data_IF_409516431823
#
_entry.id   IF_409516431823
#
_cell.length_a   1.000
_cell.length_b   1.000
_cell.length_c   1.000
_cell.angle_alpha   90.00
_cell.angle_beta   90.00
_cell.angle_gamma   90.00
#
_symmetry.space_group_name_H-M   'P 1'
#
loop_
_entity.id
_entity.type
_entity.pdbx_description
1 polymer ?
#
# COMPACT_ATOMS: atom_id res chain seq x y z
N UNK A 1 -45.65 32.37 40.57
CA UNK A 1 -44.62 32.23 40.04
C UNK A 1 -44.61 31.09 39.37
N UNK A 2 -43.84 31.13 37.89
CA UNK A 2 -43.69 30.39 36.93
C UNK A 2 -43.05 29.68 37.01
N UNK A 3 -42.52 28.03 37.31
CA UNK A 3 -41.44 27.33 37.49
C UNK A 3 -41.06 27.57 36.42
N UNK A 4 -39.97 27.21 35.62
CA UNK A 4 -39.29 26.72 34.48
C UNK A 4 -38.56 25.62 35.02
N UNK A 5 -38.88 24.27 33.86
CA UNK A 5 -38.28 22.79 34.16
C UNK A 5 -37.37 23.01 33.40
N UNK A 6 -36.31 23.15 33.97
CA UNK A 6 -34.67 22.85 32.79
C UNK A 6 -34.49 21.48 32.55
N UNK A 7 -34.71 21.05 31.16
CA UNK A 7 -34.59 19.83 31.08
C UNK A 7 -32.84 19.52 30.39
N UNK A 8 -32.40 18.39 31.22
CA UNK A 8 -31.17 18.29 31.03
C UNK A 8 -30.71 17.12 29.64
N UNK A 9 -30.46 17.49 28.64
CA UNK A 9 -30.14 17.00 27.80
C UNK A 9 -29.00 15.69 27.59
N UNK A 10 -29.35 14.37 27.71
CA UNK A 10 -28.10 13.68 28.12
C UNK A 10 -27.53 13.36 26.42
N UNK A 11 -26.48 14.12 26.51
CA UNK A 11 -25.52 13.67 24.87
C UNK A 11 -24.87 12.38 25.14
N UNK A 12 -25.40 11.34 24.86
CA UNK A 12 -24.88 10.16 24.50
C UNK A 12 -23.80 9.55 23.77
N UNK A 13 -22.13 10.26 24.04
CA UNK A 13 -21.33 9.73 23.03
C UNK A 13 -21.27 8.71 22.38
N UNK A 14 -21.25 8.28 21.03
CA UNK A 14 -21.19 7.15 20.65
C UNK A 14 -20.10 6.68 20.96
N UNK A 15 -19.45 6.00 21.48
CA UNK A 15 -17.63 5.16 22.08
C UNK A 15 -18.15 4.36 20.64
N UNK A 16 -17.40 4.65 18.84
CA UNK A 16 -17.49 3.40 18.27
C UNK A 16 -16.40 2.68 18.43
N UNK A 17 -16.64 1.25 18.69
CA UNK A 17 -16.04 0.19 19.34
C UNK A 17 -14.74 0.22 18.46
N UNK A 18 -13.52 -0.21 18.41
CA UNK A 18 -12.53 -0.03 17.27
C UNK A 18 -13.30 -1.86 16.95
N UNK A 19 -13.40 -2.79 15.66
CA UNK A 19 -13.23 -3.97 15.33
C UNK A 19 -11.99 -4.51 16.08
N UNK A 20 -12.27 -5.68 16.80
CA UNK A 20 -10.24 -6.01 17.26
C UNK A 20 -10.02 -6.88 15.93
N UNK A 21 -10.24 -6.46 14.82
CA UNK A 21 -9.33 -7.10 13.59
C UNK A 21 -8.67 -5.72 13.05
N UNK A 22 -8.25 -4.44 13.56
CA UNK A 22 -7.66 -3.63 13.21
C UNK A 22 -6.08 -3.40 13.81
N UNK A 23 -5.62 -3.44 12.90
CA UNK A 23 -4.24 -3.04 13.55
C UNK A 23 -4.19 -1.75 14.55
N UNK A 24 -3.76 -1.88 15.48
CA UNK A 24 -2.92 -0.62 16.53
C UNK A 24 -2.44 0.00 15.81
N UNK A 25 -0.66 -0.34 15.08
CA UNK A 25 0.04 0.37 14.64
C UNK A 25 -0.18 0.65 13.21
N UNK A 26 0.06 0.40 12.19
CA UNK A 26 0.27 0.53 10.78
C UNK A 26 -0.45 -0.82 10.49
N UNK A 27 -1.00 -0.60 9.33
CA UNK A 27 -1.63 -2.19 8.41
C UNK A 27 -0.74 -2.00 7.28
N UNK A 28 0.53 -2.38 6.80
CA UNK A 28 1.16 -2.61 5.42
C UNK A 28 1.08 -3.86 4.94
N UNK A 29 0.23 -2.97 3.39
CA UNK A 29 0.33 -3.79 2.40
C UNK A 29 1.12 -4.08 1.81
N UNK A 30 1.67 -5.06 1.22
CA UNK A 30 3.20 -5.47 0.68
C UNK A 30 3.16 -6.08 -0.56
N UNK A 31 3.26 -5.56 -2.09
CA UNK A 31 3.88 -5.60 -2.90
C UNK A 31 4.79 -7.06 -3.36
N UNK A 32 5.05 -7.93 -3.41
CA UNK A 32 6.55 -8.75 -3.53
C UNK A 32 6.73 -8.51 -4.97
N UNK A 33 8.03 -8.33 -5.84
CA UNK A 33 9.18 -8.47 -6.84
C UNK A 33 8.39 -9.77 -7.77
N UNK A 34 8.77 -9.48 -9.19
CA UNK A 34 8.60 -10.83 -10.29
C UNK A 34 9.35 -11.78 -9.57
N UNK A 35 9.37 -13.18 -9.93
CA UNK A 35 9.88 -14.55 -9.17
C UNK A 35 10.37 -14.23 -7.51
N UNK A 36 9.72 -13.65 -7.01
CA UNK A 36 9.95 -13.37 -5.27
C UNK A 36 8.92 -14.63 -4.65
N UNK A 37 9.33 -15.61 -4.13
CA UNK A 37 8.50 -16.31 -3.28
C UNK A 37 7.17 -15.98 -2.75
N UNK A 38 6.49 -16.75 -2.66
CA UNK A 38 4.68 -17.05 -2.18
C UNK A 38 4.97 -16.93 -0.86
N UNK A 39 5.76 -18.20 -0.46
CA UNK A 39 5.43 -18.85 0.74
C UNK A 39 6.59 -17.74 1.80
N UNK A 40 5.93 -18.03 3.01
CA UNK A 40 6.37 -17.46 3.82
C UNK A 40 8.27 -17.83 4.07
N UNK A 41 8.77 -17.08 4.89
CA UNK A 41 10.28 -17.01 4.97
C UNK A 41 10.24 -17.94 5.95
N UNK A 42 11.04 -18.89 6.03
CA UNK A 42 11.13 -20.18 7.01
C UNK A 42 11.65 -20.01 8.31
N UNK A 43 12.73 -18.46 7.98
CA UNK A 43 13.11 -17.77 9.02
C UNK A 43 12.37 -16.97 9.86
N UNK A 44 11.21 -16.47 9.45
CA UNK A 44 10.19 -15.71 10.02
C UNK A 44 10.55 -14.16 9.30
N UNK A 45 11.44 -13.92 8.81
CA UNK A 45 12.03 -12.85 7.83
C UNK A 45 10.57 -11.75 7.35
N UNK A 46 9.86 -12.52 6.16
CA UNK A 46 8.61 -11.51 6.13
C UNK A 46 7.48 -12.87 5.71
N UNK A 47 6.24 -12.51 5.66
CA UNK A 47 5.11 -12.98 5.87
C UNK A 47 4.93 -13.47 4.71
N UNK A 48 3.92 -14.39 4.22
CA UNK A 48 3.88 -15.04 2.81
C UNK A 48 3.38 -13.96 2.06
N UNK A 49 3.46 -14.24 0.86
CA UNK A 49 3.23 -13.12 -0.10
C UNK A 49 3.93 -11.98 -0.22
N UNK A 50 4.59 -11.42 0.55
CA UNK A 50 5.73 -10.28 1.09
C UNK A 50 6.96 -10.17 0.25
N UNK A 51 7.79 -11.50 0.50
CA UNK A 51 9.30 -11.48 0.02
C UNK A 51 10.20 -10.22 0.39
N UNK A 52 10.91 -9.57 -0.05
CA UNK A 52 12.09 -7.99 -0.01
C UNK A 52 11.34 -7.33 0.66
N UNK A 53 10.05 -6.90 -0.41
CA UNK A 53 9.21 -5.58 0.73
C UNK A 53 8.91 -5.90 1.68
N UNK A 54 8.36 -7.44 1.76
CA UNK A 54 7.93 -7.91 3.39
C UNK A 54 9.06 -7.86 4.53
N UNK A 55 10.45 -8.29 4.28
CA UNK A 55 11.53 -7.95 4.77
C UNK A 55 11.60 -6.48 5.66
N UNK A 56 11.78 -5.53 5.03
CA UNK A 56 11.67 -4.00 4.60
C UNK A 56 9.86 -3.80 6.16
N UNK A 57 8.94 -4.04 5.39
CA UNK A 57 7.47 -4.29 6.34
C UNK A 57 7.95 -4.96 7.77
N UNK A 58 8.36 -5.96 8.17
CA UNK A 58 9.13 -6.83 9.65
C UNK A 58 9.81 -6.13 10.22
N UNK A 59 10.72 -4.53 9.47
CA UNK A 59 12.02 -4.37 10.07
C UNK A 59 11.16 -2.42 10.47
N UNK A 60 9.78 -2.40 10.29
CA UNK A 60 9.07 -1.46 10.28
C UNK A 60 8.25 -1.79 11.56
N UNK A 61 7.96 -2.88 11.40
CA UNK A 61 6.85 -3.23 12.24
C UNK A 61 7.71 -3.37 13.76
N UNK A 62 9.23 -3.99 13.93
CA UNK A 62 9.59 -4.04 14.59
C UNK A 62 9.80 -2.47 15.49
N UNK A 63 9.75 -1.42 14.69
CA UNK A 63 9.33 -0.21 15.31
C UNK A 63 8.27 0.44 15.70
N UNK A 64 7.23 -0.05 15.15
CA UNK A 64 5.90 0.36 15.59
C UNK A 64 5.21 -0.52 15.90
N UNK A 65 5.06 -0.70 17.01
CA UNK A 65 4.32 -1.69 17.77
C UNK A 65 2.64 -2.05 17.65
N UNK A 66 2.17 -3.36 17.48
CA UNK A 66 0.49 -3.52 16.76
C UNK A 66 0.29 -3.08 15.43
N UNK A 67 1.79 -3.26 14.90
CA UNK A 67 1.64 -3.14 13.10
C UNK A 67 1.42 -4.54 12.66
N UNK A 68 0.77 -4.48 11.56
CA UNK A 68 0.47 -5.94 10.70
C UNK A 68 0.91 -5.79 9.51
N UNK A 69 1.36 -7.25 9.07
CA UNK A 69 1.50 -6.95 7.29
C UNK A 69 0.79 -7.92 6.34
N UNK A 70 0.42 -7.11 5.82
CA UNK A 70 -0.51 -8.19 4.53
C UNK A 70 0.71 -8.66 3.32
N UNK A 71 0.93 -9.65 2.88
CA UNK A 71 1.29 -9.25 1.50
C UNK A 71 0.32 -9.92 0.30
N UNK A 72 0.19 -9.69 -0.62
CA UNK A 72 -0.51 -9.34 -2.23
C UNK A 72 -0.63 -10.67 -2.49
N UNK A 73 -1.93 -11.33 -2.51
CA UNK A 73 -1.45 -12.35 -3.40
C UNK A 73 -1.72 -12.48 -4.64
N UNK A 74 -1.00 -12.71 -5.44
CA UNK A 74 -0.97 -12.61 -7.12
C UNK A 74 0.13 -13.60 -7.18
N UNK A 75 0.86 -13.69 -8.82
CA UNK A 75 1.25 -14.14 -9.64
C UNK A 75 2.65 -14.22 -9.67
N UNK A 76 3.04 -12.52 -9.24
CA UNK A 76 4.47 -11.90 -9.46
C UNK A 76 5.79 -13.16 -10.39
N UNK A 77 4.80 -13.04 -11.69
CA UNK A 77 6.13 -13.56 -12.83
C UNK A 77 5.85 -12.86 -14.07
N UNK A 78 6.77 -13.32 -14.89
CA UNK A 78 7.66 -12.26 -16.17
C UNK A 78 6.66 -13.14 -17.36
N UNK A 79 6.77 -14.30 -16.96
CA UNK A 79 6.16 -15.06 -18.63
C UNK A 79 5.20 -15.77 -18.58
N UNK A 80 4.53 -16.41 -17.02
CA UNK A 80 3.48 -17.40 -16.98
C UNK A 80 3.20 -17.35 -15.54
N UNK A 81 1.68 -16.55 -15.41
CA UNK A 81 0.81 -15.64 -16.73
C UNK A 81 2.53 -14.80 -16.86
N UNK A 82 2.19 -14.02 -17.82
CA UNK A 82 3.01 -13.34 -18.65
C UNK A 82 2.72 -11.77 -17.42
N UNK A 83 4.19 -11.12 -17.77
CA UNK A 83 4.18 -9.93 -17.05
C UNK A 83 2.61 -9.13 -16.32
N UNK A 84 2.30 -8.61 -17.46
CA UNK A 84 0.97 -7.70 -17.94
C UNK A 84 -0.08 -8.48 -16.89
N UNK A 85 -0.12 -9.38 -17.14
CA UNK A 85 -1.38 -9.81 -16.55
C UNK A 85 -1.22 -10.48 -15.14
N UNK A 86 -0.15 -10.83 -14.63
CA UNK A 86 0.69 -10.85 -12.91
C UNK A 86 0.61 -9.56 -12.50
N UNK A 87 1.05 -8.69 -13.16
CA UNK A 87 0.84 -7.13 -12.74
C UNK A 87 -0.53 -6.47 -12.71
N UNK A 88 -1.46 -6.96 -13.39
CA UNK A 88 -2.76 -6.54 -13.11
C UNK A 88 -3.49 -6.94 -11.99
N UNK A 89 -3.04 -8.52 -12.21
CA UNK A 89 -3.84 -9.31 -10.90
C UNK A 89 -3.24 -8.80 -9.95
N UNK A 90 -2.27 -8.40 -9.41
CA UNK A 90 -1.49 -7.54 -8.36
C UNK A 90 -1.95 -6.59 -7.70
N UNK A 91 -2.28 -5.07 -9.02
CA UNK A 91 -2.76 -4.00 -8.59
C UNK A 91 -4.17 -4.18 -8.20
N UNK A 92 -5.06 -5.26 -9.02
CA UNK A 92 -6.57 -5.29 -8.43
C UNK A 92 -7.00 -5.93 -7.05
N UNK A 93 -5.99 -6.93 -6.62
CA UNK A 93 -6.03 -7.64 -5.69
C UNK A 93 -5.57 -6.61 -4.52
N UNK A 94 -4.94 -5.95 -4.32
CA UNK A 94 -4.04 -4.85 -3.81
C UNK A 94 -5.02 -3.92 -3.22
N UNK A 95 -5.69 -3.25 -4.39
CA UNK A 95 -7.03 -2.11 -4.56
C UNK A 95 -8.19 -3.15 -3.42
N UNK A 96 -8.33 -4.21 -3.50
CA UNK A 96 -9.44 -5.01 -2.91
C UNK A 96 -9.10 -4.86 -1.54
N UNK A 97 -7.39 -5.29 -1.40
CA UNK A 97 -7.35 -5.50 0.08
C UNK A 97 -7.38 -3.92 0.58
N UNK A 98 -6.92 -2.67 0.52
CA UNK A 98 -6.96 -1.28 0.68
C UNK A 98 -8.47 -0.98 1.17
N UNK A 99 -9.13 -1.29 0.02
CA UNK A 99 -10.65 -0.80 0.23
C UNK A 99 -11.15 -1.60 1.17
N UNK A 100 -11.27 -2.86 1.53
CA UNK A 100 -11.35 -3.61 2.12
C UNK A 100 -11.15 -3.25 3.57
N UNK A 101 -9.50 -3.08 3.65
CA UNK A 101 -9.59 -2.51 5.00
C UNK A 101 -9.91 -1.27 5.10
N UNK A 102 -9.94 -0.22 5.07
CA UNK A 102 -10.05 1.07 5.09
C UNK A 102 -12.08 0.76 5.40
N UNK A 103 -12.56 0.18 5.14
CA UNK A 103 -14.12 0.02 5.25
C UNK A 103 -14.20 -0.63 6.25
N UNK A 104 -13.51 -1.34 6.78
CA UNK A 104 -13.19 -2.09 7.95
C UNK A 104 -12.94 -1.66 9.01
N UNK A 105 -11.53 -0.77 8.91
CA UNK A 105 -10.71 0.58 10.00
C UNK A 105 -10.68 1.60 9.56
N UNK A 106 -12.01 2.29 9.40
CA UNK A 106 -11.55 3.91 8.74
C UNK A 106 -10.54 4.76 8.78
N UNK A 107 -10.86 4.47 10.64
CA UNK A 107 -9.54 5.44 11.57
C UNK A 107 -8.00 4.96 11.49
N UNK A 108 -7.75 3.89 10.85
CA UNK A 108 -6.67 2.94 10.94
C UNK A 108 -5.68 3.54 9.45
N UNK A 109 -4.31 3.45 10.27
CA UNK A 109 -3.14 3.74 9.06
C UNK A 109 -2.61 2.68 8.37
N UNK A 110 -2.30 3.02 7.25
CA UNK A 110 -1.56 1.67 6.13
C UNK A 110 -0.46 2.29 5.71
N UNK A 111 0.10 1.41 5.51
CA UNK A 111 1.46 1.69 4.28
C UNK A 111 1.37 0.67 3.13
N UNK A 112 1.82 1.65 2.35
CA UNK A 112 1.83 0.94 0.60
C UNK A 112 3.11 0.50 0.18
N UNK A 113 4.09 -1.02 0.42
CA UNK A 113 5.01 -1.35 0.00
C UNK A 113 5.12 -2.09 -1.53
N UNK A 114 6.14 -1.79 -2.04
CA UNK A 114 6.69 -2.50 -2.98
C UNK A 114 7.70 -2.58 -3.92
N UNK A 115 8.09 -3.89 -4.63
CA UNK A 115 9.45 -3.88 -4.65
C UNK A 115 9.31 -4.37 -6.05
N UNK A 116 9.98 -3.83 -7.06
CA UNK A 116 9.89 -4.56 -8.67
C UNK A 116 8.87 -4.33 -9.22
N UNK A 117 8.20 -5.44 -9.67
CA UNK A 117 6.94 -5.09 -10.31
C UNK A 117 5.47 -4.89 -9.27
N UNK A 118 5.79 -5.58 -8.10
CA UNK A 118 5.71 -5.04 -6.27
C UNK A 118 5.55 -3.23 -6.92
N UNK A 119 6.55 -3.02 -6.98
CA UNK A 119 6.44 -1.59 -6.82
C UNK A 119 5.34 -0.65 -7.66
N UNK A 120 5.89 -1.36 -8.94
CA UNK A 120 4.37 -1.01 -9.79
C UNK A 120 3.13 -1.27 -9.65
N UNK A 121 2.80 -2.48 -9.23
CA UNK A 121 1.36 -2.96 -8.59
C UNK A 121 0.74 -1.42 -7.47
N UNK A 122 2.09 -0.96 -6.61
CA UNK A 122 1.61 -0.20 -5.83
C UNK A 122 1.09 1.36 -6.09
N UNK A 123 1.88 1.50 -7.44
CA UNK A 123 1.83 2.83 -8.47
C UNK A 123 0.25 2.99 -9.11
N UNK A 124 0.59 1.69 -9.53
CA UNK A 124 -1.16 2.02 -10.27
C UNK A 124 -2.13 2.10 -9.22
N UNK A 125 -2.35 1.02 -8.31
CA UNK A 125 -2.91 1.08 -6.98
C UNK A 125 -3.29 2.76 -6.67
N UNK A 126 -2.35 4.02 -6.49
CA UNK A 126 -2.24 4.93 -6.33
C UNK A 126 -2.62 6.00 -7.42
N UNK A 127 -2.33 5.62 -8.35
CA UNK A 127 -2.18 6.93 -9.79
C UNK A 127 -3.16 6.21 -10.75
N UNK A 128 -3.60 5.32 -10.89
CA UNK A 128 -4.65 4.60 -11.62
C UNK A 128 -3.48 3.55 -12.70
N UNK A 129 -4.62 2.13 -12.81
CA UNK A 129 -4.05 1.79 -14.01
C UNK A 129 -3.29 2.22 -15.22
N UNK A 130 -2.19 1.95 -15.24
CA UNK A 130 -1.30 2.27 -17.09
C UNK A 130 -2.70 2.41 -18.02
N UNK A 131 -3.66 1.28 -17.92
CA UNK A 131 -4.33 0.69 -18.91
C UNK A 131 -3.62 0.06 -20.40
N UNK A 132 -4.35 0.16 -21.54
CA UNK A 132 -3.64 -0.89 -22.88
C UNK A 132 -3.68 -2.12 -22.21
N UNK A 133 -2.49 -2.85 -22.58
CA UNK A 133 -3.03 -4.33 -22.07
C UNK A 133 -2.43 -4.32 -20.47
N UNK A 134 -2.75 -3.29 -19.67
CA UNK A 134 -2.53 -3.20 -18.32
C UNK A 134 -4.07 -3.28 -17.37
N UNK A 135 -4.35 -3.40 -16.33
CA UNK A 135 -5.31 -2.66 -15.85
C UNK A 135 -5.75 -1.57 -16.07
N UNK A 136 -6.67 -0.76 -15.93
CA UNK A 136 -7.81 -0.08 -16.19
C UNK A 136 -8.47 0.30 -14.60
N UNK A 137 -7.75 0.08 -13.72
CA UNK A 137 -8.35 0.25 -12.47
C UNK A 137 -8.17 1.67 -12.12
N UNK A 138 -9.43 2.63 -11.46
CA UNK A 138 -9.60 3.44 -11.04
C UNK A 138 -8.40 4.14 -9.72
N UNK A 139 -7.74 5.28 -9.94
CA UNK A 139 -6.91 5.08 -8.58
C UNK A 139 -7.89 5.28 -7.06
N UNK A 140 -6.88 4.99 -5.82
CA UNK A 140 -7.34 4.96 -4.33
C UNK A 140 -8.49 6.81 -4.67
N UNK A 141 -9.21 6.56 -4.07
CA UNK A 141 -9.76 8.00 -3.72
C UNK A 141 -9.15 8.80 -2.95
N UNK A 142 -8.78 10.29 -3.19
CA UNK A 142 -7.79 11.15 -2.75
C UNK A 142 -8.65 11.02 -1.17
N UNK A 143 -9.49 10.99 -0.90
CA UNK A 143 -10.03 11.05 0.95
C UNK A 143 -9.26 9.77 1.47
N UNK A 144 -9.55 8.58 0.75
CA UNK A 144 -9.26 7.72 1.30
C UNK A 144 -7.42 7.48 1.66
N UNK A 145 -6.67 8.22 0.73
CA UNK A 145 -5.16 8.64 0.52
C UNK A 145 -5.02 9.34 1.41
N UNK A 146 -5.69 10.26 1.95
CA UNK A 146 -5.66 11.24 2.55
C UNK A 146 -5.82 11.10 3.84
N UNK A 147 -6.62 10.50 4.58
CA UNK A 147 -7.28 9.93 5.31
C UNK A 147 -6.32 8.40 6.53
N UNK A 148 -5.79 7.81 5.83
CA UNK A 148 -5.90 6.21 5.63
C UNK A 148 -4.31 5.96 5.59
N UNK A 149 -3.84 6.15 4.36
CA UNK A 149 -2.23 6.47 3.75
C UNK A 149 -0.98 7.25 4.09
N UNK A 150 -0.57 6.64 4.81
CA UNK A 150 0.34 7.31 5.68
C UNK A 150 2.23 7.33 4.72
N UNK A 151 2.24 6.34 4.44
CA UNK A 151 3.29 6.00 3.85
C UNK A 151 3.15 5.09 2.16
N UNK A 152 3.60 5.52 1.23
CA UNK A 152 4.04 4.62 -0.02
C UNK A 152 5.48 4.14 -0.30
N UNK A 153 5.82 3.23 -0.38
CA UNK A 153 7.16 2.78 -0.53
C UNK A 153 7.21 2.18 -1.97
N UNK A 154 8.11 2.46 -2.89
CA UNK A 154 7.96 1.88 -4.38
C UNK A 154 9.83 1.78 -4.33
N UNK A 155 10.44 0.43 -4.53
CA UNK A 155 11.67 0.15 -4.94
C UNK A 155 11.70 -0.56 -6.09
N UNK A 156 12.18 0.04 -7.25
CA UNK A 156 12.81 -0.14 -8.31
C UNK A 156 11.36 -0.16 -9.13
N UNK A 157 10.96 0.93 -9.18
CA UNK A 157 9.57 0.62 -9.90
C UNK A 157 9.85 0.89 -11.48
N UNK A 158 9.15 -0.24 -11.77
CA UNK A 158 9.44 -0.25 -13.69
C UNK A 158 8.37 1.22 -14.40
N UNK A 159 7.82 1.67 -13.87
CA UNK A 159 7.07 2.95 -14.06
C UNK A 159 7.81 4.22 -13.30
N UNK A 160 9.17 4.30 -12.65
CA UNK A 160 9.51 5.37 -12.27
C UNK A 160 9.37 6.34 -13.65
N UNK A 161 9.75 7.68 -13.18
CA UNK A 161 9.66 8.89 -13.58
C UNK A 161 10.94 9.54 -13.22
N UNK A 162 12.05 10.34 -13.67
CA UNK A 162 12.80 11.04 -13.31
C UNK A 162 12.55 12.33 -12.65
N UNK A 163 13.26 12.69 -11.70
CA UNK A 163 13.09 14.03 -10.94
C UNK A 163 11.75 14.15 -11.08
N UNK A 164 11.26 13.14 -10.12
CA UNK A 164 10.15 13.91 -9.11
C UNK A 164 10.44 14.27 -7.93
N UNK A 165 9.47 14.63 -6.95
CA UNK A 165 10.09 15.23 -5.74
C UNK A 165 9.99 13.90 -4.62
N UNK A 166 9.30 13.28 -4.95
CA UNK A 166 9.41 12.02 -3.82
C UNK A 166 10.52 10.94 -4.56
N UNK A 167 11.64 11.35 -5.19
CA UNK A 167 12.75 10.85 -5.86
C UNK A 167 13.53 10.17 -4.39
N UNK A 168 14.12 8.74 -4.71
CA UNK A 168 15.73 9.18 -3.64
C UNK A 168 16.22 7.87 -3.96
N UNK A 169 17.46 8.03 -5.02
CA UNK A 169 18.61 6.95 -5.33
C UNK A 169 19.34 8.14 -6.58
N UNK A 170 20.33 7.19 -6.93
CA UNK A 170 20.95 7.93 -8.48
C UNK A 170 20.71 7.71 -9.99
N UNK A 171 19.47 6.85 -9.64
CA UNK A 171 18.60 7.43 -11.50
C UNK A 171 18.31 8.60 -11.81
N UNK A 172 18.42 9.08 -13.07
CA UNK A 172 18.46 10.53 -13.31
C UNK A 172 17.52 9.93 -14.91
N UNK A 173 17.34 8.58 -15.16
CA UNK A 173 16.28 8.32 -16.22
C UNK A 173 14.99 7.94 -16.02
N UNK A 174 13.53 7.67 -16.54
CA UNK A 174 12.94 7.13 -16.41
C UNK A 174 12.90 4.90 -16.08
N UNK A 175 11.88 4.89 -16.04
CA UNK A 175 11.67 3.47 -15.92
C UNK A 175 11.55 2.68 -17.27
N UNK A 176 11.83 1.37 -17.54
CA UNK A 176 11.69 0.29 -18.40
C UNK A 176 9.93 0.60 -19.35
N UNK A 177 9.15 0.84 -18.52
CA UNK A 177 7.38 1.02 -18.64
C UNK A 177 7.26 2.19 -19.01
N UNK A 178 7.85 3.28 -18.91
CA UNK A 178 7.58 4.60 -19.38
C UNK A 178 8.56 5.42 -20.58
N UNK A 179 9.46 4.17 -21.19
CA UNK A 179 10.71 4.78 -22.14
C UNK A 179 11.90 4.86 -21.29
N UNK A 180 12.41 4.08 -21.01
CA UNK A 180 14.36 4.09 -21.24
C UNK A 180 15.03 3.67 -19.94
N UNK A 181 14.99 2.65 -19.63
CA UNK A 181 16.19 1.62 -18.62
C UNK A 181 17.32 2.77 -17.26
N UNK A 182 16.74 2.38 -16.11
CA UNK A 182 18.07 1.94 -15.25
C UNK A 182 16.93 1.79 -14.04
N UNK A 183 17.57 0.99 -13.28
CA UNK A 183 16.96 0.25 -12.10
C UNK A 183 17.72 1.11 -10.41
N UNK A 184 16.74 0.86 -9.94
CA UNK A 184 17.14 1.59 -7.94
C UNK A 184 16.34 3.03 -8.04
N UNK A 185 14.94 2.81 -7.52
CA UNK A 185 14.66 4.40 -6.79
C UNK A 185 13.92 4.01 -5.81
N UNK A 186 13.86 4.35 -4.65
CA UNK A 186 13.01 4.65 -3.64
C UNK A 186 12.00 5.64 -3.53
N UNK A 187 10.63 5.72 -4.26
CA UNK A 187 9.82 6.57 -4.59
C UNK A 187 8.89 6.27 -2.78
N UNK A 188 9.70 7.23 -1.68
CA UNK A 188 8.42 7.66 -0.50
C UNK A 188 8.05 8.85 -1.11
N UNK A 189 6.79 8.32 -1.31
CA UNK A 189 5.41 9.23 -1.69
C UNK A 189 5.43 10.07 -0.43
N UNK A 190 6.50 10.64 0.40
CA UNK A 190 6.12 11.40 1.65
C UNK A 190 5.66 12.50 1.32
N UNK A 191 4.48 12.55 0.93
CA UNK A 191 3.40 13.84 1.06
C UNK A 191 3.37 13.90 2.71
N UNK A 192 4.03 14.29 3.58
CA UNK A 192 3.24 15.51 4.52
C UNK A 192 2.81 14.75 5.59
N UNK A 193 3.33 14.93 6.69
CA UNK A 193 2.78 15.27 7.70
C UNK A 193 3.16 16.86 7.93
N UNK A 194 2.30 18.01 7.65
CA UNK A 194 2.14 19.13 8.08
C UNK A 194 0.77 19.27 8.09
#
# INVERSE_FOLDING_TARGET
>A
MRGFLVTIGLFAAAIAAKSSNCADGLYMIVARGSGEPAAASPKGLFPKNSASAGYLAQLIAAQINGSEIMGVEYPATEDNPPYQQSESDGATAMLQLVNEYHSSCPDSKMALLGYSQGAQVVSDVVCGGLGGIFNHDAPLSPELVKNSIVAIVLWGDPTHIANTTYDRGTSVHDGVSNNAVVTSLVAICLRLLN
#
